data_IF_922666906580
#
_entry.id   IF_922666906580
#
_cell.length_a   1.000
_cell.length_b   1.000
_cell.length_c   1.000
_cell.angle_alpha   90.00
_cell.angle_beta   90.00
_cell.angle_gamma   90.00
#
_symmetry.space_group_name_H-M   'P 1'
#
loop_
_entity.id
_entity.type
_entity.pdbx_description
1 polymer ?
#
# COMPACT_ATOMS: atom_id res chain seq x y z
N UNK A 1 1.37 -2.76 -11.78
CA UNK A 1 0.05 -2.68 -12.11
C UNK A 1 -0.33 -3.76 -13.40
N UNK A 2 -0.17 -4.39 -14.60
CA UNK A 2 -0.93 -5.10 -15.00
C UNK A 2 -1.62 -6.44 -14.37
N UNK A 3 -0.88 -6.91 -13.33
CA UNK A 3 -1.86 -8.00 -12.34
C UNK A 3 -3.10 -7.42 -11.83
N UNK A 4 -3.22 -6.15 -10.88
CA UNK A 4 -4.42 -5.68 -10.49
C UNK A 4 -5.58 -5.43 -11.56
N UNK A 5 -5.11 -4.65 -12.69
CA UNK A 5 -5.74 -4.49 -13.97
C UNK A 5 -6.76 -5.99 -14.23
N UNK A 6 -5.56 -7.18 -14.58
CA UNK A 6 -6.30 -8.76 -14.23
C UNK A 6 -7.14 -9.11 -13.58
N UNK A 7 -6.85 -8.68 -12.39
CA UNK A 7 -7.79 -8.60 -11.04
C UNK A 7 -9.38 -7.64 -10.91
N UNK A 8 -9.50 -6.81 -11.74
CA UNK A 8 -10.95 -5.95 -12.12
C UNK A 8 -10.33 -4.87 -11.43
N UNK A 9 -9.17 -4.10 -10.94
CA UNK A 9 -8.69 -3.06 -10.26
C UNK A 9 -8.90 -1.87 -11.47
N UNK A 10 -9.21 -0.51 -11.27
CA UNK A 10 -8.82 0.59 -11.89
C UNK A 10 -7.45 0.73 -11.39
N UNK A 11 -6.76 1.11 -11.83
CA UNK A 11 -5.35 2.01 -12.23
C UNK A 11 -5.84 3.63 -11.74
N UNK A 12 -5.24 3.99 -10.73
CA UNK A 12 -4.95 5.23 -10.69
C UNK A 12 -3.74 5.81 -10.34
N UNK A 13 -3.11 7.22 -10.46
CA UNK A 13 -1.78 7.93 -10.02
C UNK A 13 -2.12 8.51 -9.14
N UNK A 14 -1.12 8.00 -8.01
CA UNK A 14 -0.78 8.97 -6.98
C UNK A 14 -0.16 10.62 -6.83
N UNK A 15 -0.59 11.13 -5.95
CA UNK A 15 -0.21 12.21 -6.05
C UNK A 15 1.32 12.83 -5.15
N UNK A 16 1.81 13.72 -5.81
CA UNK A 16 3.40 13.95 -5.44
C UNK A 16 3.93 14.75 -4.26
N UNK A 17 2.61 15.51 -3.62
CA UNK A 17 2.43 16.39 -2.95
C UNK A 17 0.84 16.38 -2.44
N UNK A 18 0.98 16.39 -1.01
CA UNK A 18 -0.17 16.52 -0.42
C UNK A 18 -0.51 17.35 0.51
N UNK A 19 -1.74 17.42 1.04
CA UNK A 19 -1.66 18.27 2.03
C UNK A 19 -2.31 17.68 4.04
N UNK A 20 -2.40 17.98 4.79
CA UNK A 20 -2.42 18.01 6.02
C UNK A 20 -3.74 16.97 5.90
N UNK A 21 -5.01 17.29 5.45
CA UNK A 21 -5.71 16.89 5.40
C UNK A 21 -5.88 15.23 5.25
N UNK A 22 -5.46 15.11 3.67
CA UNK A 22 -5.45 13.76 3.08
C UNK A 22 -4.26 12.71 3.51
N UNK A 23 -3.25 13.86 4.66
CA UNK A 23 -2.19 12.75 4.66
C UNK A 23 -2.03 12.12 6.15
N UNK A 24 -3.63 12.72 6.88
CA UNK A 24 -3.90 12.42 8.49
C UNK A 24 -5.10 12.29 8.52
N UNK A 25 -5.98 13.89 8.34
CA UNK A 25 -7.25 14.31 8.75
C UNK A 25 -8.27 12.89 8.04
N UNK A 26 -8.15 12.48 6.88
CA UNK A 26 -9.14 12.15 6.12
C UNK A 26 -9.04 10.54 6.52
N UNK A 27 -7.74 10.72 7.27
CA UNK A 27 -7.20 8.88 7.69
C UNK A 27 -6.95 8.53 8.68
N UNK A 28 -8.23 9.53 9.69
CA UNK A 28 -8.66 8.86 10.93
C UNK A 28 -7.53 8.89 11.94
N UNK A 29 -6.04 9.81 11.70
CA UNK A 29 -4.68 10.06 12.67
C UNK A 29 -5.68 10.88 13.67
N UNK A 30 -5.14 10.81 15.14
CA UNK A 30 -5.51 11.46 15.83
C UNK A 30 -4.73 13.16 15.85
N UNK A 31 -4.81 14.20 16.37
CA UNK A 31 -4.42 15.23 16.55
C UNK A 31 -3.18 15.48 16.84
N UNK A 32 -2.45 14.65 17.84
CA UNK A 32 -1.35 14.58 18.33
C UNK A 32 -0.73 13.10 17.95
N UNK A 33 -1.30 12.60 16.98
CA UNK A 33 -0.71 11.03 16.34
C UNK A 33 1.55 11.60 16.21
N UNK A 34 1.65 10.70 17.01
CA UNK A 34 3.19 10.86 16.43
C UNK A 34 4.04 10.43 14.70
N UNK A 35 3.20 10.14 14.00
CA UNK A 35 3.27 10.36 12.61
C UNK A 35 3.40 11.79 11.79
N UNK A 36 2.60 12.79 12.24
CA UNK A 36 2.60 13.86 12.22
C UNK A 36 3.73 14.74 12.79
N UNK A 37 4.65 14.06 13.26
CA UNK A 37 5.86 15.22 13.73
C UNK A 37 6.79 15.46 12.45
N UNK A 38 7.51 16.20 12.35
CA UNK A 38 8.47 17.06 11.79
C UNK A 38 9.69 15.74 11.10
N UNK A 39 10.00 14.59 12.33
CA UNK A 39 10.94 13.93 12.35
C UNK A 39 10.78 12.53 11.27
N UNK A 40 9.44 12.10 10.97
CA UNK A 40 9.24 10.93 10.36
C UNK A 40 8.23 11.19 8.46
N UNK A 41 7.83 12.99 8.61
CA UNK A 41 7.01 13.07 7.59
C UNK A 41 8.09 14.81 7.24
N UNK A 42 8.50 14.79 5.65
CA UNK A 42 8.80 15.62 4.97
C UNK A 42 7.78 17.14 5.38
N UNK A 43 8.32 18.16 4.84
CA UNK A 43 7.33 19.42 5.03
C UNK A 43 8.24 20.45 3.83
N UNK A 44 7.25 20.54 3.18
CA UNK A 44 7.94 22.04 2.45
C UNK A 44 7.91 23.12 3.22
N UNK A 45 8.23 24.35 2.57
CA UNK A 45 7.97 25.73 3.79
C UNK A 45 6.64 26.28 3.41
N UNK A 46 5.78 26.11 2.41
CA UNK A 46 4.16 26.35 2.16
C UNK A 46 2.93 25.69 2.68
N UNK A 47 4.22 24.47 3.86
CA UNK A 47 3.10 23.50 4.34
C UNK A 47 2.77 22.15 3.47
N UNK A 48 2.94 21.96 2.31
CA UNK A 48 2.65 20.78 1.73
C UNK A 48 3.34 19.18 2.19
N UNK A 49 2.69 18.34 2.32
CA UNK A 49 3.67 17.38 2.45
C UNK A 49 3.84 15.96 1.06
N UNK A 50 5.21 15.83 0.81
CA UNK A 50 5.31 15.11 0.15
C UNK A 50 5.31 13.34 0.69
N UNK A 51 4.56 12.63 -0.07
CA UNK A 51 3.90 11.76 0.91
C UNK A 51 4.28 10.56 1.11
N UNK A 52 4.06 9.87 2.89
CA UNK A 52 4.95 9.48 3.42
C UNK A 52 4.36 7.65 3.00
N UNK A 53 2.67 7.73 2.34
CA UNK A 53 2.53 6.89 1.66
C UNK A 53 1.14 7.20 1.19
N UNK A 54 1.22 6.45 -0.04
CA UNK A 54 0.27 6.29 -0.91
C UNK A 54 -1.41 5.96 -0.18
N UNK A 55 -1.93 6.34 0.97
CA UNK A 55 -2.89 5.79 1.35
C UNK A 55 -3.56 7.39 1.34
N UNK A 56 -2.85 8.35 1.40
CA UNK A 56 -3.42 9.91 1.32
C UNK A 56 -4.43 10.14 -0.05
N UNK A 57 -4.53 9.05 -0.91
CA UNK A 57 -4.98 8.98 -2.04
C UNK A 57 -7.03 8.03 -1.86
N UNK A 58 -6.58 7.72 -0.43
CA UNK A 58 -7.56 6.69 0.04
C UNK A 58 -9.19 8.07 -0.14
N UNK A 59 -9.12 8.79 0.48
CA UNK A 59 -10.20 10.01 0.49
C UNK A 59 -10.75 10.00 -0.78
N UNK A 60 -9.79 10.47 -1.67
CA UNK A 60 -9.84 11.01 -2.84
C UNK A 60 -10.43 9.95 -3.61
N UNK A 61 -9.82 8.78 -3.75
CA UNK A 61 -10.41 7.32 -4.42
C UNK A 61 -12.22 7.40 -4.29
N UNK A 62 -12.21 7.21 -3.11
CA UNK A 62 -13.65 6.48 -2.13
C UNK A 62 -14.60 8.29 -2.62
N UNK A 63 -14.45 9.16 -2.56
CA UNK A 63 -15.05 9.94 -2.99
C UNK A 63 -15.37 10.30 -4.64
N UNK A 64 -14.47 10.21 -5.86
CA UNK A 64 -14.65 10.02 -6.92
C UNK A 64 -15.59 8.70 -7.40
N UNK A 65 -15.08 7.31 -6.60
CA UNK A 65 -15.90 6.28 -7.00
C UNK A 65 -17.12 5.92 -6.35
N UNK A 66 -17.50 6.65 -5.64
CA UNK A 66 -18.64 6.44 -4.68
C UNK A 66 -19.87 5.88 -5.26
N UNK A 67 -20.08 6.40 -6.59
CA UNK A 67 -21.43 6.29 -7.68
C UNK A 67 -21.41 5.16 -7.87
N UNK A 68 -19.95 4.47 -8.11
CA UNK A 68 -20.18 3.16 -8.53
C UNK A 68 -21.78 2.05 -7.65
N UNK A 69 -20.93 2.31 -6.18
CA UNK A 69 -21.95 1.58 -5.04
C UNK A 69 -23.31 2.10 -4.84
N UNK A 70 -23.94 2.86 -5.59
CA UNK A 70 -25.01 3.21 -5.95
C UNK A 70 -25.63 2.58 -7.45
N UNK A 71 -24.88 2.29 -7.94
CA UNK A 71 -24.95 1.28 -9.56
C UNK A 71 -24.89 -0.16 -9.08
N UNK A 72 -24.75 -0.43 -7.77
CA UNK A 72 -24.67 -1.84 -7.16
C UNK A 72 -22.93 -2.25 -7.79
N UNK A 73 -22.13 -1.55 -8.10
CA UNK A 73 -20.61 -1.87 -8.76
C UNK A 73 -19.64 -1.75 -7.35
N UNK A 74 -18.70 -2.54 -7.29
CA UNK A 74 -17.56 -2.20 -6.07
C UNK A 74 -16.41 -1.42 -6.60
N UNK A 75 -16.31 -0.86 -5.72
CA UNK A 75 -15.09 0.16 -5.51
C UNK A 75 -13.93 -0.64 -5.67
N UNK A 76 -12.98 -0.47 -6.78
CA UNK A 76 -11.68 -1.00 -7.12
C UNK A 76 -10.66 -0.82 -7.66
N UNK A 77 -9.69 -0.14 -6.88
CA UNK A 77 -8.90 0.97 -7.37
C UNK A 77 -7.21 0.54 -6.81
N UNK A 78 -6.24 0.26 -7.70
CA UNK A 78 -4.70 0.31 -6.87
C UNK A 78 -4.17 1.77 -7.34
N UNK A 79 -3.01 2.50 -6.74
CA UNK A 79 -2.34 3.34 -6.76
C UNK A 79 -0.97 3.28 -6.27
N UNK A 80 -0.31 2.93 -7.37
CA UNK A 80 1.02 3.47 -7.83
C UNK A 80 1.69 4.64 -6.79
N UNK A 81 2.43 5.20 -6.09
CA UNK A 81 3.01 6.49 -6.09
C UNK A 81 4.16 5.93 -5.41
N UNK A 82 5.15 7.12 -5.67
CA UNK A 82 6.09 7.80 -4.88
C UNK A 82 6.06 8.27 -3.76
N UNK A 83 6.67 7.93 -2.89
CA UNK A 83 6.42 7.96 -1.44
C UNK A 83 7.65 8.39 -0.45
N UNK A 84 8.03 9.22 0.25
CA UNK A 84 9.14 10.34 0.68
C UNK A 84 8.64 9.95 2.39
N UNK A 85 10.10 9.43 2.87
CA UNK A 85 10.07 9.14 4.67
C UNK A 85 11.18 9.46 5.03
N UNK A 86 11.35 10.31 6.33
CA UNK A 86 12.77 10.83 6.86
C UNK A 86 13.07 10.06 7.54
N UNK A 87 13.87 8.62 6.75
CA UNK A 87 14.42 7.82 7.75
C UNK A 87 15.86 7.66 7.82
N UNK A 88 16.71 7.03 8.15
CA UNK A 88 18.07 6.46 7.75
C UNK A 88 18.31 5.78 7.05
N UNK A 89 19.65 5.97 6.35
CA UNK A 89 19.62 5.64 4.87
C UNK A 89 20.67 4.08 5.55
N UNK A 90 19.68 2.74 4.94
CA UNK A 90 20.46 1.77 5.02
C UNK A 90 20.00 0.62 3.53
N UNK A 91 20.46 -0.59 3.81
CA UNK A 91 20.15 -1.72 2.44
C UNK A 91 18.71 -1.78 2.41
N UNK A 92 18.10 -1.44 3.58
CA UNK A 92 16.64 -1.43 3.33
C UNK A 92 15.81 -0.56 3.38
N UNK A 93 16.19 0.86 3.33
CA UNK A 93 15.58 1.54 3.83
C UNK A 93 16.17 2.79 2.88
N UNK A 94 15.19 4.30 2.24
CA UNK A 94 15.53 4.82 1.62
C UNK A 94 14.41 6.09 1.36
N UNK A 95 14.96 7.20 1.77
CA UNK A 95 14.28 8.29 0.99
C UNK A 95 13.24 8.55 0.73
N UNK A 96 12.84 7.80 -0.83
CA UNK A 96 12.20 7.80 -1.75
C UNK A 96 12.43 6.19 -1.83
N UNK A 97 11.05 5.85 -2.53
CA UNK A 97 10.48 5.00 -2.71
C UNK A 97 9.37 4.67 -3.32
N UNK A 98 8.95 3.25 -4.24
CA UNK A 98 7.30 3.58 -4.58
C UNK A 98 6.51 2.43 -3.78
N UNK A 99 5.39 2.99 -3.82
CA UNK A 99 4.44 2.35 -3.21
C UNK A 99 3.18 2.03 -3.87
N UNK A 100 2.42 1.22 -3.43
CA UNK A 100 0.88 1.08 -4.37
C UNK A 100 0.33 0.56 -3.26
N UNK A 101 -1.01 1.01 -2.98
CA UNK A 101 -1.83 1.33 -2.12
C UNK A 101 -3.12 0.22 -3.15
N UNK A 102 -3.94 -0.12 -2.15
CA UNK A 102 -5.24 -0.81 -3.03
C UNK A 102 -6.49 -0.67 -1.60
N UNK A 103 -7.52 -0.04 -2.49
CA UNK A 103 -8.22 -0.28 -1.84
C UNK A 103 -9.86 -0.48 -2.78
N UNK A 104 -10.44 -1.31 -1.78
CA UNK A 104 -12.01 -2.36 -2.21
C UNK A 104 -12.88 -1.76 -1.44
N UNK A 105 -14.45 -1.63 -2.06
CA UNK A 105 -15.48 -1.57 -0.89
C UNK A 105 -16.31 -1.86 -1.62
N UNK A 106 -17.34 -3.07 -1.26
CA UNK A 106 -18.45 -3.48 -1.79
C UNK A 106 -19.63 -3.57 -0.52
N UNK A 107 -20.61 -3.76 -0.61
CA UNK A 107 -21.86 -4.26 0.46
C UNK A 107 -21.60 -5.40 1.33
N UNK A 108 -20.78 -6.85 0.61
CA UNK A 108 -20.62 -7.89 1.24
C UNK A 108 -19.21 -8.28 0.92
N UNK A 109 -18.09 -7.04 1.07
CA UNK A 109 -16.49 -7.12 1.46
C UNK A 109 -16.55 -7.99 2.93
N UNK A 110 -15.51 -8.92 2.76
CA UNK A 110 -14.75 -9.32 4.44
C UNK A 110 -13.17 -9.53 4.11
N UNK A 111 -12.98 -9.63 5.37
CA UNK A 111 -11.77 -9.95 5.80
C UNK A 111 -10.92 -11.17 5.20
N UNK A 112 -11.87 -12.06 4.85
CA UNK A 112 -11.23 -13.06 3.88
C UNK A 112 -11.20 -13.17 2.28
N UNK A 113 -12.33 -11.54 1.82
CA UNK A 113 -11.64 -11.60 0.45
C UNK A 113 -10.93 -11.05 0.12
N UNK A 114 -10.23 -9.67 1.69
CA UNK A 114 -8.95 -9.32 1.32
C UNK A 114 -7.51 -10.17 1.27
N UNK A 115 -7.45 -11.30 2.45
CA UNK A 115 -6.47 -12.13 2.06
C UNK A 115 -6.58 -13.03 1.00
N UNK A 116 -7.70 -13.23 0.25
CA UNK A 116 -8.02 -14.40 -1.04
C UNK A 116 -6.90 -13.19 -2.57
N UNK A 117 -7.95 -11.82 -2.14
CA UNK A 117 -6.87 -11.20 -3.33
C UNK A 117 -5.81 -10.55 -3.19
N UNK A 118 -5.22 -10.17 -1.93
CA UNK A 118 -3.41 -9.99 -1.59
C UNK A 118 -3.22 -11.52 -2.02
N UNK A 119 -3.37 -12.94 -2.10
CA UNK A 119 -2.99 -13.54 -2.33
C UNK A 119 -2.67 -14.29 -3.47
N UNK A 120 -3.62 -14.14 -4.14
CA UNK A 120 -3.69 -14.19 -5.79
C UNK A 120 -3.02 -13.12 -6.29
N UNK A 121 -3.01 -11.74 -5.55
CA UNK A 121 -1.42 -11.27 -6.41
C UNK A 121 -0.11 -11.21 -6.62
N UNK A 122 -0.41 -11.89 -5.31
CA UNK A 122 1.34 -12.33 -4.52
C UNK A 122 1.47 -13.90 -5.47
N UNK A 123 1.16 -14.90 -5.73
CA UNK A 123 0.81 -15.86 -6.49
C UNK A 123 1.00 -15.33 -7.91
N UNK A 124 0.34 -14.65 -8.63
CA UNK A 124 0.93 -14.03 -9.57
C UNK A 124 1.71 -13.35 -9.89
N UNK A 125 2.58 -12.93 -9.26
CA UNK A 125 3.24 -11.93 -9.17
C UNK A 125 4.91 -13.01 -9.09
N UNK A 126 4.74 -13.98 -7.89
CA UNK A 126 6.13 -14.71 -8.24
C UNK A 126 5.27 -16.00 -9.31
N UNK A 127 4.42 -15.74 -9.89
CA UNK A 127 4.27 -17.40 -10.34
C UNK A 127 4.25 -19.02 -9.96
N UNK A 128 3.97 -18.80 -8.50
CA UNK A 128 3.93 -19.47 -7.66
C UNK A 128 2.92 -19.89 -6.54
N UNK A 129 2.30 -21.12 -6.00
CA UNK A 129 2.19 -21.42 -4.99
C UNK A 129 2.36 -20.57 -3.70
N UNK A 130 1.77 -19.95 -2.34
CA UNK A 130 2.30 -19.06 -1.43
C UNK A 130 1.68 -19.50 -0.26
N UNK A 131 2.04 -20.13 0.54
CA UNK A 131 1.93 -20.08 1.86
C UNK A 131 1.90 -18.52 2.71
N UNK A 132 0.58 -17.89 3.52
CA UNK A 132 0.57 -17.13 3.75
C UNK A 132 0.05 -17.17 5.63
N UNK A 133 0.73 -15.72 6.25
CA UNK A 133 0.66 -15.78 7.29
C UNK A 133 0.41 -14.04 7.73
N UNK A 134 -0.66 -13.98 8.55
CA UNK A 134 -0.97 -12.71 8.72
C UNK A 134 -0.83 -12.54 10.34
N UNK A 135 -0.44 -10.75 10.83
CA UNK A 135 -0.23 -11.26 12.56
C UNK A 135 -0.95 -9.60 12.49
N UNK A 136 -1.14 -9.26 13.44
CA UNK A 136 -1.98 -8.12 14.14
C UNK A 136 -1.02 -6.73 13.94
N UNK A 137 -1.69 -5.83 13.63
CA UNK A 137 -0.78 -4.41 13.37
C UNK A 137 -1.75 -3.95 13.76
N UNK A 138 -1.30 -2.22 13.45
CA UNK A 138 -1.86 -1.00 14.43
C UNK A 138 -1.83 0.11 12.51
N UNK A 139 -2.66 0.25 12.69
CA UNK A 139 -3.26 1.68 11.60
C UNK A 139 -4.30 2.43 11.67
N UNK A 140 -4.26 3.48 12.00
CA UNK A 140 -4.99 4.46 12.26
C UNK A 140 -6.62 4.21 11.00
N UNK A 141 -6.32 3.91 10.04
CA UNK A 141 -7.26 3.64 8.91
C UNK A 141 -8.11 2.80 8.71
N UNK A 142 -7.35 1.49 9.45
CA UNK A 142 -8.09 0.34 9.39
C UNK A 142 -8.28 -0.53 10.91
N UNK A 143 -9.53 -1.55 10.89
CA UNK A 143 -9.90 -1.86 12.02
C UNK A 143 -10.83 -3.31 11.67
N UNK A 144 -10.15 -4.42 11.67
CA UNK A 144 -8.75 -4.97 12.04
C UNK A 144 -7.81 -4.29 11.14
N UNK A 145 -6.27 -4.03 12.15
CA UNK A 145 -4.58 -3.82 10.68
C UNK A 145 -4.23 -5.00 11.46
N UNK A 146 -4.08 -5.69 9.85
CA UNK A 146 -2.94 -6.57 9.60
C UNK A 146 -1.45 -6.43 9.21
N UNK A 147 -0.60 -7.24 9.46
CA UNK A 147 0.21 -7.34 8.75
C UNK A 147 0.65 -8.56 7.64
N UNK A 148 0.36 -8.28 6.01
CA UNK A 148 0.73 -9.85 5.15
C UNK A 148 2.06 -10.06 5.19
N UNK A 149 2.28 -11.45 5.05
CA UNK A 149 3.71 -12.30 5.43
C UNK A 149 3.14 -13.20 4.17
N UNK A 150 4.35 -13.55 3.11
CA UNK A 150 4.32 -14.64 2.49
C UNK A 150 5.76 -15.44 3.01
N UNK A 151 5.70 -17.02 3.06
CA UNK A 151 6.48 -17.63 2.77
C UNK A 151 7.36 -17.49 2.04
N UNK A 152 8.49 -17.18 2.33
CA UNK A 152 10.24 -16.35 1.27
C UNK A 152 9.86 -18.02 0.05
N UNK A 153 10.11 -17.75 -1.06
CA UNK A 153 9.78 -18.42 -2.08
C UNK A 153 11.11 -19.42 -2.14
N UNK A 154 10.48 -20.13 -3.42
CA UNK A 154 12.83 -21.30 -3.14
C UNK A 154 13.56 -20.27 -3.77
N UNK A 155 13.29 -19.57 -4.67
CA UNK A 155 13.89 -19.18 -5.53
C UNK A 155 15.01 -18.02 -4.77
N UNK A 156 14.35 -17.64 -3.61
CA UNK A 156 14.98 -16.42 -2.47
C UNK A 156 15.34 -17.13 -1.45
N UNK A 157 17.15 -16.73 -2.08
CA UNK A 157 17.85 -17.74 -0.52
C UNK A 157 17.53 -17.59 0.58
N UNK A 158 17.31 -18.55 1.59
CA UNK A 158 16.79 -18.60 2.87
C UNK A 158 16.65 -19.75 3.28
N UNK A 159 16.09 -19.63 4.92
CA UNK A 159 15.67 -20.80 5.10
C UNK A 159 13.87 -21.31 4.99
N UNK A 160 13.81 -22.53 5.04
CA UNK A 160 12.25 -23.25 4.36
C UNK A 160 11.00 -22.86 5.82
N UNK A 161 10.18 -22.09 5.33
CA UNK A 161 9.54 -21.48 6.48
C UNK A 161 9.83 -20.52 6.71
N UNK A 162 10.56 -19.91 6.39
CA UNK A 162 10.94 -17.97 6.71
C UNK A 162 9.76 -17.57 6.15
N UNK A 163 8.81 -16.64 7.32
CA UNK A 163 7.93 -15.55 6.66
C UNK A 163 8.42 -14.28 6.46
N UNK A 164 8.29 -13.65 5.43
CA UNK A 164 8.52 -12.51 5.15
C UNK A 164 6.90 -10.81 5.10
N UNK A 165 7.44 -10.33 5.62
CA UNK A 165 6.33 -9.07 5.84
C UNK A 165 6.72 -8.67 4.63
N UNK A 166 5.40 -8.11 3.89
CA UNK A 166 5.16 -7.78 2.23
C UNK A 166 3.99 -6.53 2.64
N UNK A 167 3.31 -6.50 2.99
CA UNK A 167 2.66 -5.16 2.93
C UNK A 167 1.54 -5.23 4.54
N UNK A 168 1.47 -4.10 4.89
CA UNK A 168 -0.03 -3.86 6.00
C UNK A 168 -0.98 -3.88 5.07
N UNK A 169 -1.98 -4.51 5.75
CA UNK A 169 -3.94 -4.28 5.21
C UNK A 169 -5.01 -3.92 6.60
N UNK A 170 -5.91 -4.05 6.27
CA UNK A 170 -6.71 -4.28 6.89
C UNK A 170 -8.08 -3.62 6.42
N UNK A 171 -9.61 -4.15 7.18
CA UNK A 171 -10.80 -3.38 6.94
C UNK A 171 -10.69 -1.44 6.81
N UNK A 172 -11.34 -1.16 6.36
CA UNK A 172 -11.45 0.25 6.17
C UNK A 172 -12.05 1.03 7.33
N UNK A 173 -11.41 1.63 8.76
CA UNK A 173 -12.15 2.08 8.84
C UNK A 173 -13.22 2.69 9.16
N UNK A 174 -14.80 2.91 9.82
CA UNK A 174 -15.41 3.56 9.22
C UNK A 174 -15.74 4.95 9.55
N UNK A 175 -14.62 5.26 10.48
CA UNK A 175 -14.45 7.03 10.31
C UNK A 175 -14.19 7.46 8.86
N UNK A 176 -13.25 6.84 8.18
CA UNK A 176 -12.84 6.79 6.94
C UNK A 176 -13.59 6.81 5.80
N UNK A 177 -14.82 6.06 5.93
CA UNK A 177 -16.04 5.60 5.04
C UNK A 177 -16.93 6.94 4.97
N UNK A 178 -17.17 7.26 6.36
CA UNK A 178 -18.09 8.17 7.05
C UNK A 178 -17.17 9.65 6.16
N UNK A 179 -16.04 9.96 6.51
CA UNK A 179 -15.59 11.15 6.10
C UNK A 179 -15.30 11.71 4.12
N UNK A 180 -15.63 10.20 3.72
CA UNK A 180 -15.79 10.20 2.34
C UNK A 180 -17.52 9.98 1.81
N UNK A 181 -18.41 9.95 2.59
CA UNK A 181 -19.62 10.27 2.46
C UNK A 181 -20.25 8.58 2.24
N UNK A 182 -19.59 7.86 2.59
CA UNK A 182 -19.94 6.26 2.00
C UNK A 182 -20.51 6.34 3.66
N UNK A 183 -21.71 5.06 3.93
CA UNK A 183 -22.40 4.94 4.91
C UNK A 183 -21.80 3.66 4.93
N UNK A 184 -21.39 3.54 6.46
CA UNK A 184 -20.54 2.44 7.09
C UNK A 184 -21.37 1.12 7.42
N UNK A 185 -22.77 1.50 7.89
CA UNK A 185 -23.57 0.21 8.20
C UNK A 185 -24.08 -0.51 6.69
N UNK A 186 -23.95 0.40 5.39
CA UNK A 186 -24.33 -0.65 4.03
C UNK A 186 -23.36 -0.97 3.51
N UNK A 187 -22.08 -0.55 3.81
CA UNK A 187 -20.74 -0.63 2.95
C UNK A 187 -19.68 -0.96 3.92
N UNK A 188 -18.79 -2.22 3.38
CA UNK A 188 -17.80 -2.17 3.94
C UNK A 188 -16.15 -2.69 2.97
N UNK A 189 -15.49 -2.40 3.85
CA UNK A 189 -13.83 -2.07 2.82
C UNK A 189 -13.03 -2.38 3.04
N UNK A 190 -11.87 -2.69 1.93
CA UNK A 190 -10.53 -3.20 3.00
C UNK A 190 -9.21 -2.24 2.12
N UNK A 191 -8.32 -2.34 2.98
CA UNK A 191 -7.35 -1.33 1.83
C UNK A 191 -5.59 -2.29 2.46
N UNK A 192 -4.68 -2.32 1.47
CA UNK A 192 -3.07 -2.64 1.31
C UNK A 192 -2.80 -1.60 1.47
N UNK A 193 -1.62 -1.47 1.81
CA UNK A 193 -0.06 -0.72 1.47
C UNK A 193 1.44 -1.26 1.09
N UNK A 194 1.67 -1.47 0.11
CA UNK A 194 3.26 -2.49 -0.05
C UNK A 194 3.83 -1.63 -0.83
N UNK A 195 5.37 -1.91 -0.19
CA UNK A 195 6.67 -0.85 -1.52
C UNK A 195 6.70 -1.70 -2.22
N UNK A 196 6.95 -1.31 -3.81
CA UNK A 196 7.18 -1.72 -4.63
C UNK A 196 8.56 -2.21 -5.13
N UNK A 197 9.23 -1.38 -4.74
CA UNK A 197 10.73 -1.79 -4.70
C UNK A 197 11.10 -3.29 -3.70
N UNK A 198 10.43 -3.39 -2.49
CA UNK A 198 10.90 -4.66 -1.86
C UNK A 198 10.17 -5.72 -2.81
N UNK A 199 9.03 -5.64 -3.78
CA UNK A 199 8.80 -6.65 -4.29
C UNK A 199 9.79 -6.80 -5.30
N UNK A 200 10.42 -6.10 -6.15
CA UNK A 200 11.64 -6.36 -6.74
C UNK A 200 12.45 -6.59 -6.43
N UNK A 201 12.82 -6.15 -5.67
CA UNK A 201 14.05 -6.29 -4.70
C UNK A 201 14.21 -8.75 -4.48
N UNK A 202 13.04 -8.24 -4.07
CA UNK A 202 13.04 -10.04 -3.59
C UNK A 202 13.07 -10.87 -4.68
N UNK A 203 11.83 -10.25 -6.13
CA UNK A 203 12.18 -11.19 -7.20
C UNK A 203 13.63 -11.04 -7.99
N UNK A 204 14.00 -9.90 -7.67
CA UNK A 204 15.48 -9.88 -8.54
C UNK A 204 16.80 -10.47 -7.65
N UNK A 205 16.30 -11.26 -6.68
CA UNK A 205 17.33 -11.21 -5.35
C UNK A 205 18.04 -10.05 -5.75
N UNK A 206 18.05 -9.07 -5.14
CA UNK A 206 18.90 -7.35 -5.19
C UNK A 206 19.12 -7.51 -3.54
N UNK A 207 20.24 -6.87 -2.81
CA UNK A 207 20.40 -6.84 -1.60
C UNK A 207 20.40 -5.13 -0.95
N UNK A 208 20.31 -4.63 -1.50
CA UNK A 208 20.11 -3.15 -1.29
C UNK A 208 19.35 -2.43 -2.11
N UNK A 209 18.18 -1.50 -1.62
CA UNK A 209 17.28 -0.69 -2.30
C UNK A 209 18.09 0.50 -2.56
N UNK A 210 19.48 0.79 -2.19
CA UNK A 210 20.13 2.46 -2.79
C UNK A 210 20.42 1.98 -4.25
N UNK A 211 20.34 0.74 -4.62
CA UNK A 211 20.86 0.86 -6.00
C UNK A 211 19.49 1.28 -6.98
N UNK A 212 18.55 1.19 -7.26
CA UNK A 212 17.30 1.81 -7.23
C UNK A 212 17.64 3.68 -7.48
N UNK A 213 18.00 3.89 -7.16
CA UNK A 213 18.07 5.44 -6.89
C UNK A 213 19.74 5.67 -7.05
N UNK A 214 20.50 4.57 -7.30
CA UNK A 214 22.20 5.20 -7.36
C UNK A 214 22.62 5.82 -9.07
N UNK A 215 21.84 5.69 -9.65
CA UNK A 215 22.20 6.41 -10.96
C UNK A 215 23.50 5.49 -11.86
N UNK A 216 23.82 3.97 -11.49
CA UNK A 216 24.46 3.39 -11.70
C UNK A 216 24.24 2.57 -13.10
N UNK A 217 24.39 3.18 -14.32
CA UNK A 217 24.29 2.76 -15.88
C UNK A 217 24.44 1.33 -16.26
N UNK A 218 25.73 1.03 -15.12
CA UNK A 218 25.48 -0.34 -15.54
C UNK A 218 24.95 -1.01 -14.74
N UNK A 219 24.54 -1.27 -13.61
CA UNK A 219 23.67 -1.52 -12.94
C UNK A 219 21.92 -1.87 -13.70
N UNK A 220 21.57 -0.85 -13.74
CA UNK A 220 20.25 -0.29 -14.57
C UNK A 220 20.26 -1.40 -16.08
N UNK A 221 21.87 -1.60 -16.80
CA UNK A 221 21.60 -1.97 -18.24
C UNK A 221 21.25 -3.27 -18.26
N UNK A 222 21.91 -4.22 -16.75
CA UNK A 222 21.47 -5.75 -16.57
C UNK A 222 19.98 -5.70 -16.02
N UNK A 223 19.03 -5.30 -15.93
CA UNK A 223 17.67 -5.21 -15.75
C UNK A 223 16.87 -4.47 -17.31
N UNK A 224 17.31 -3.77 -18.27
CA UNK A 224 17.37 -3.49 -19.34
C UNK A 224 16.17 -4.55 -19.91
N UNK A 225 14.92 -4.95 -20.44
CA UNK A 225 14.30 -5.64 -20.92
C UNK A 225 14.42 -5.56 -22.43
#
# INVERSE_FOLDING_TARGET
MAIYQSMGFDVVESQQLDDEYHMFDSLNFAKAHPARDNFDTFRTEEGYIPPAHTSTMQNRILKAYKHKLAEGEAIAVAVPGRVYRNEDLDATHEHTFYQCEGVYVSKTCTLGNMLGILREFFEKYYGQKLNIRTQPGFFPFTEPSLEFMIEKPEALAGKKGEFLEMLGCGMIHPNVLKEAGIDPEEYHGFAWGGGIDRLVMLKRKLSDVRYFESAKLDFLKEFAC
#
